data_IF_133676475928
#
_entry.id   IF_133676475928
#
_cell.length_a   1.000
_cell.length_b   1.000
_cell.length_c   1.000
_cell.angle_alpha   90.00
_cell.angle_beta   90.00
_cell.angle_gamma   90.00
#
_symmetry.space_group_name_H-M   'P 1'
#
loop_
_entity.id
_entity.type
_entity.pdbx_description
1 polymer ?
#
# COMPACT_ATOMS: atom_id res chain seq x y z
N UNK A 1 -7.78 34.70 -4.71
CA UNK A 1 -8.71 34.27 -5.34
C UNK A 1 -8.27 32.83 -5.08
N UNK A 2 -9.20 32.09 -4.37
CA UNK A 2 -8.64 30.39 -3.87
C UNK A 2 -9.12 29.91 -5.23
N UNK A 3 -7.77 29.56 -5.65
CA UNK A 3 -7.88 28.15 -7.16
C UNK A 3 -8.25 26.60 -6.46
N UNK A 4 -9.58 26.43 -6.47
CA UNK A 4 -10.26 25.33 -6.31
C UNK A 4 -10.16 24.19 -7.26
N UNK A 5 -9.24 23.49 -7.00
CA UNK A 5 -8.88 22.27 -8.42
C UNK A 5 -10.01 21.60 -8.43
N UNK A 6 -10.92 22.07 -10.10
CA UNK A 6 -12.08 21.05 -10.65
C UNK A 6 -11.63 19.50 -10.47
N UNK A 7 -11.93 18.69 -9.72
CA UNK A 7 -12.34 17.57 -9.74
C UNK A 7 -12.64 16.60 -10.85
N UNK A 8 -11.66 16.02 -11.38
CA UNK A 8 -12.57 15.70 -12.91
C UNK A 8 -12.87 14.38 -12.36
N UNK A 9 -14.15 14.12 -12.45
CA UNK A 9 -15.00 12.97 -12.03
C UNK A 9 -15.22 11.74 -12.97
N UNK A 10 -14.07 11.82 -13.78
CA UNK A 10 -14.20 11.08 -15.11
C UNK A 10 -13.21 9.87 -14.60
N UNK A 11 -12.30 10.23 -13.89
CA UNK A 11 -10.80 9.06 -13.41
C UNK A 11 -11.38 9.03 -11.82
N UNK A 12 -12.03 9.72 -11.04
CA UNK A 12 -12.48 9.00 -9.93
C UNK A 12 -13.21 7.46 -10.13
N UNK A 13 -14.30 8.13 -10.81
CA UNK A 13 -15.12 6.80 -11.03
C UNK A 13 -14.10 5.64 -11.86
N UNK A 14 -13.57 5.84 -12.73
CA UNK A 14 -12.59 4.65 -13.02
C UNK A 14 -11.55 3.87 -12.15
N UNK A 15 -11.08 4.94 -11.00
CA UNK A 15 -10.48 4.28 -9.86
C UNK A 15 -11.65 3.86 -9.18
N UNK A 16 -12.43 3.90 -9.06
CA UNK A 16 -13.67 3.31 -7.91
C UNK A 16 -13.89 1.88 -8.57
N UNK A 17 -14.33 2.53 -10.27
CA UNK A 17 -14.43 1.18 -10.90
C UNK A 17 -13.68 -0.28 -10.57
N UNK A 18 -12.24 -0.17 -10.89
CA UNK A 18 -11.19 -0.88 -10.70
C UNK A 18 -11.38 -1.43 -9.42
N UNK A 19 -11.20 -0.78 -8.32
CA UNK A 19 -11.36 -0.84 -6.67
C UNK A 19 -11.97 -1.84 -7.01
N UNK A 20 -14.01 -1.33 -7.20
CA UNK A 20 -15.13 -2.54 -7.20
C UNK A 20 -15.21 -3.91 -7.77
N UNK A 21 -14.46 -3.67 -8.92
CA UNK A 21 -14.05 -5.04 -9.69
C UNK A 21 -13.01 -6.13 -8.58
N UNK A 22 -12.43 -5.44 -8.20
CA UNK A 22 -11.30 -6.31 -7.51
C UNK A 22 -12.21 -6.63 -6.06
N UNK A 23 -12.88 -5.58 -5.05
CA UNK A 23 -13.58 -6.29 -4.48
C UNK A 23 -14.39 -7.41 -4.98
N UNK A 24 -15.08 -7.53 -6.10
CA UNK A 24 -16.30 -7.99 -6.41
C UNK A 24 -15.76 -9.61 -6.80
N UNK A 25 -13.88 -9.43 -7.61
CA UNK A 25 -13.82 -11.08 -7.51
C UNK A 25 -13.08 -11.37 -6.43
N UNK A 26 -12.57 -10.56 -5.10
CA UNK A 26 -12.19 -11.07 -4.11
C UNK A 26 -13.12 -11.86 -3.23
N UNK A 27 -14.44 -10.87 -3.22
CA UNK A 27 -15.38 -11.44 -2.50
C UNK A 27 -15.87 -12.85 -2.93
N UNK A 28 -16.24 -12.96 -4.88
CA UNK A 28 -16.44 -14.10 -5.36
C UNK A 28 -14.97 -15.50 -5.01
N UNK A 29 -14.01 -14.95 -4.65
CA UNK A 29 -13.06 -16.14 -4.46
C UNK A 29 -12.88 -16.30 -3.38
N UNK A 30 -13.58 -15.61 -2.20
CA UNK A 30 -14.01 -15.90 -0.98
C UNK A 30 -15.31 -16.84 -0.58
N UNK A 31 -16.67 -16.58 -1.41
CA UNK A 31 -17.32 -17.20 -1.64
C UNK A 31 -17.06 -18.71 -2.01
N UNK A 32 -16.45 -18.83 -2.75
CA UNK A 32 -15.84 -20.23 -3.78
C UNK A 32 -15.17 -20.99 -2.51
N UNK A 33 -14.49 -20.55 -1.79
CA UNK A 33 -13.78 -20.94 -0.35
C UNK A 33 -14.75 -21.39 1.13
N UNK A 34 -15.55 -21.16 0.75
CA UNK A 34 -16.34 -20.65 2.20
C UNK A 34 -17.78 -21.98 2.41
N UNK A 35 -17.47 -23.12 2.16
CA UNK A 35 -18.19 -24.36 2.34
C UNK A 35 -17.78 -25.17 3.42
N UNK A 36 -16.27 -24.73 4.02
CA UNK A 36 -16.51 -25.25 5.15
C UNK A 36 -16.11 -24.21 6.85
N UNK A 37 -17.44 -24.78 7.50
CA UNK A 37 -17.02 -24.30 9.19
C UNK A 37 -17.69 -22.64 9.74
N UNK A 38 -18.59 -22.63 9.75
CA UNK A 38 -18.73 -20.90 9.96
C UNK A 38 -18.09 -20.56 11.48
N UNK A 39 -18.18 -21.13 12.68
CA UNK A 39 -17.52 -21.18 13.93
C UNK A 39 -16.42 -20.89 14.48
N UNK A 40 -15.07 -21.03 13.22
CA UNK A 40 -14.27 -21.18 13.45
C UNK A 40 -13.59 -19.51 12.44
N UNK A 41 -14.43 -19.53 11.40
CA UNK A 41 -13.67 -18.78 10.36
C UNK A 41 -14.09 -16.86 11.02
N UNK A 42 -15.15 -16.94 11.81
CA UNK A 42 -15.31 -15.49 12.52
C UNK A 42 -14.32 -14.35 12.87
N UNK A 43 -13.15 -15.46 13.92
CA UNK A 43 -12.24 -14.68 14.11
C UNK A 43 -11.08 -14.85 12.75
N UNK A 44 -10.84 -15.25 12.03
CA UNK A 44 -10.40 -15.03 10.66
C UNK A 44 -10.86 -13.98 9.58
N UNK A 45 -12.43 -13.82 9.66
CA UNK A 45 -12.33 -12.82 9.00
C UNK A 45 -12.01 -11.29 9.27
N UNK A 46 -12.33 -11.18 10.66
CA UNK A 46 -11.76 -10.08 11.05
C UNK A 46 -10.41 -9.29 10.79
N UNK A 47 -9.52 -10.45 11.07
CA UNK A 47 -7.86 -10.08 10.42
C UNK A 47 -7.63 -9.82 9.00
N UNK A 48 -8.64 -10.39 8.32
CA UNK A 48 -8.72 -10.42 6.96
C UNK A 48 -8.90 -9.07 6.13
N UNK A 49 -10.20 -8.60 7.13
CA UNK A 49 -11.02 -7.14 6.50
C UNK A 49 -9.98 -5.84 7.14
N UNK A 50 -8.99 -6.51 7.62
CA UNK A 50 -7.58 -5.40 8.11
C UNK A 50 -6.83 -5.33 7.15
N UNK A 51 -6.69 -6.38 6.70
CA UNK A 51 -5.44 -6.42 5.45
C UNK A 51 -6.48 -6.12 4.12
N UNK A 52 -7.28 -5.98 4.08
CA UNK A 52 -7.77 -5.14 2.74
C UNK A 52 -7.97 -3.60 2.91
N UNK A 53 -8.65 -3.32 4.23
CA UNK A 53 -8.47 -1.90 4.55
C UNK A 53 -6.43 -1.31 4.14
N UNK A 54 -5.98 -2.14 4.46
CA UNK A 54 -4.71 -1.71 4.16
C UNK A 54 -3.87 -1.47 2.82
N UNK A 55 -4.63 -2.94 2.41
CA UNK A 55 -4.45 -2.50 0.61
C UNK A 55 -4.77 -1.51 0.18
N UNK A 56 -6.25 -1.03 0.47
CA UNK A 56 -6.83 0.12 -0.03
C UNK A 56 -6.00 1.99 -0.03
N UNK A 57 -5.76 1.33 1.47
CA UNK A 57 -5.34 2.97 1.77
C UNK A 57 -3.38 2.69 1.21
N UNK A 58 -3.31 2.20 0.68
CA UNK A 58 -2.10 1.82 -0.07
C UNK A 58 -2.12 2.09 -1.42
N UNK A 59 -3.48 1.71 -2.21
CA UNK A 59 -3.57 1.91 -3.76
C UNK A 59 -3.59 3.08 -3.61
N UNK A 60 -4.56 3.90 -2.67
CA UNK A 60 -4.90 5.55 -2.40
C UNK A 60 -3.48 6.33 -2.45
N UNK A 61 -2.27 5.88 -1.74
CA UNK A 61 -1.47 6.42 -1.70
C UNK A 61 -0.30 6.52 -3.06
N UNK A 62 0.06 5.06 -3.95
CA UNK A 62 0.14 5.03 -4.83
C UNK A 62 -0.52 5.78 -5.41
N UNK A 63 -2.23 5.86 -6.14
CA UNK A 63 -2.50 6.90 -6.68
C UNK A 63 -2.85 8.57 -6.55
N UNK A 64 -2.28 8.93 -5.33
CA UNK A 64 -2.06 10.17 -5.09
C UNK A 64 -0.41 10.59 -5.43
N UNK A 65 0.47 9.74 -5.01
CA UNK A 65 1.76 9.64 -5.73
C UNK A 65 2.00 9.54 -7.23
N UNK A 66 1.20 9.02 -7.92
CA UNK A 66 0.98 9.24 -9.55
C UNK A 66 0.20 10.66 -9.68
N UNK A 67 -0.66 11.17 -9.53
CA UNK A 67 -1.06 12.28 -9.36
C UNK A 67 -0.28 13.49 -9.06
N UNK A 68 0.75 13.41 -8.07
CA UNK A 68 1.94 14.36 -8.06
C UNK A 68 2.44 14.03 -9.23
N UNK A 69 3.33 13.42 -9.73
CA UNK A 69 4.42 12.73 -10.44
C UNK A 69 4.62 12.40 -11.67
N UNK A 70 3.07 12.03 -12.28
CA UNK A 70 3.01 11.45 -13.45
C UNK A 70 3.58 12.30 -14.93
N UNK A 71 3.24 13.66 -14.53
CA UNK A 71 3.47 14.96 -15.54
C UNK A 71 4.95 15.34 -14.98
N UNK A 72 5.65 15.16 -14.28
CA UNK A 72 7.23 15.18 -13.77
C UNK A 72 7.91 14.75 -14.98
N UNK A 73 8.76 15.65 -15.26
CA UNK A 73 10.20 15.49 -16.16
C UNK A 73 11.13 14.40 -15.62
N UNK A 74 11.82 13.57 -16.34
CA UNK A 74 12.71 12.37 -15.95
C UNK A 74 13.73 13.40 -15.20
N UNK A 75 14.41 14.25 -15.24
CA UNK A 75 15.25 15.01 -14.63
C UNK A 75 14.57 15.79 -13.35
N UNK A 76 13.54 15.91 -13.32
CA UNK A 76 13.25 16.68 -12.03
C UNK A 76 12.81 15.13 -11.12
N UNK A 77 12.33 14.33 -11.95
CA UNK A 77 11.88 13.52 -10.68
C UNK A 77 13.90 12.45 -10.10
N UNK A 78 14.72 12.66 -10.98
CA UNK A 78 15.66 12.16 -10.63
C UNK A 78 16.73 13.35 -9.22
N UNK A 79 16.09 14.49 -9.27
CA UNK A 79 16.83 15.04 -8.28
C UNK A 79 15.63 15.71 -6.94
N UNK A 80 14.29 14.85 -7.24
CA UNK A 80 13.79 14.47 -5.89
C UNK A 80 14.46 14.36 -4.16
N UNK A 81 14.28 15.11 -3.48
CA UNK A 81 15.50 14.94 -2.38
C UNK A 81 14.01 14.02 -1.31
N UNK A 82 14.35 12.90 -1.64
CA UNK A 82 13.29 12.11 -0.86
C UNK A 82 14.04 11.38 0.41
N UNK A 83 13.16 11.04 1.86
CA UNK A 83 13.73 10.74 2.63
C UNK A 83 13.98 9.43 2.32
N UNK A 84 15.23 8.36 3.14
CA UNK A 84 15.57 7.16 3.04
C UNK A 84 14.55 6.18 3.78
N UNK A 85 13.90 6.35 3.95
CA UNK A 85 12.61 5.65 5.04
C UNK A 85 11.24 6.13 4.03
N UNK A 86 11.26 6.96 3.51
CA UNK A 86 9.85 6.67 2.31
C UNK A 86 10.26 6.11 1.29
N UNK A 87 10.18 4.65 1.33
CA UNK A 87 10.11 3.78 0.42
C UNK A 87 9.13 3.90 -0.83
N UNK A 88 7.40 4.07 -0.05
CA UNK A 88 6.87 4.14 -1.71
C UNK A 88 6.80 5.00 -2.36
N UNK A 89 7.52 6.45 -1.99
CA UNK A 89 7.27 7.69 -2.75
C UNK A 89 8.74 7.33 -3.63
N UNK A 90 10.02 6.79 -3.47
CA UNK A 90 11.24 6.53 -3.55
C UNK A 90 10.66 5.15 -4.81
N UNK A 91 10.14 4.35 -4.40
CA UNK A 91 9.26 2.86 -5.52
C UNK A 91 8.79 3.72 -6.88
N UNK A 92 7.80 4.84 -6.61
CA UNK A 92 6.88 5.42 -7.62
C UNK A 92 7.46 6.58 -8.12
N UNK A 93 8.62 6.74 -7.33
CA UNK A 93 9.25 7.93 -8.61
C UNK A 93 10.36 7.20 -9.52
N UNK A 94 11.45 6.11 -8.47
CA UNK A 94 11.76 5.31 -9.58
C UNK A 94 11.24 4.74 -11.05
N UNK A 95 9.79 3.85 -10.58
CA UNK A 95 8.98 3.46 -11.79
C UNK A 95 8.62 4.52 -12.56
N UNK A 96 8.23 5.78 -12.23
CA UNK A 96 7.96 6.51 -13.39
C UNK A 96 8.59 7.24 -14.32
N UNK A 97 10.09 7.21 -13.57
CA UNK A 97 11.12 7.41 -14.68
C UNK A 97 11.52 6.15 -15.34
N UNK A 98 11.63 5.12 -14.92
CA UNK A 98 11.74 4.22 -16.14
C UNK A 98 10.52 3.87 -17.31
N UNK A 99 9.68 4.13 -16.46
CA UNK A 99 8.29 4.12 -17.62
C UNK A 99 7.75 5.70 -17.26
N UNK A 100 7.75 6.36 -18.53
CA UNK A 100 7.45 7.96 -18.53
C UNK A 100 6.21 8.01 -18.83
N UNK A 101 5.12 8.60 -18.33
CA UNK A 101 3.42 8.87 -18.73
C UNK A 101 3.17 7.37 -18.66
N UNK A 102 3.29 6.57 -17.67
CA UNK A 102 2.75 5.51 -16.99
C UNK A 102 1.59 5.96 -16.35
N UNK A 103 0.13 5.47 -16.88
CA UNK A 103 -1.21 5.01 -16.40
C UNK A 103 -1.14 5.06 -15.20
N UNK A 104 -1.80 5.33 -14.45
CA UNK A 104 -2.56 5.26 -13.17
C UNK A 104 -2.54 3.73 -13.25
N UNK A 105 -3.24 2.73 -14.05
CA UNK A 105 -3.53 1.47 -14.03
C UNK A 105 -2.30 0.46 -14.14
N UNK A 106 -1.51 1.26 -15.07
CA UNK A 106 -0.19 0.29 -15.12
C UNK A 106 0.80 0.49 -13.56
N UNK A 107 1.03 1.63 -12.99
CA UNK A 107 1.41 1.41 -11.55
C UNK A 107 1.00 1.07 -10.40
N UNK A 108 -0.98 0.82 -10.69
CA UNK A 108 -1.24 0.22 -9.31
C UNK A 108 -0.96 -1.36 -9.57
N UNK A 109 -0.98 -2.04 -11.24
CA UNK A 109 -0.80 -3.02 -11.24
C UNK A 109 0.62 -3.83 -10.78
N UNK A 110 1.52 -2.61 -11.42
CA UNK A 110 3.10 -2.44 -10.35
C UNK A 110 3.22 -2.67 -9.37
N UNK A 111 2.08 -1.72 -8.10
CA UNK A 111 1.94 -1.91 -7.09
C UNK A 111 1.68 -3.39 -5.82
N UNK A 112 0.42 -4.00 -6.99
CA UNK A 112 0.14 -5.09 -6.17
C UNK A 112 1.47 -6.45 -6.55
N UNK A 113 1.78 -6.13 -7.58
CA UNK A 113 3.23 -7.10 -7.59
C UNK A 113 4.48 -6.95 -7.57
N UNK A 114 4.57 -5.78 -5.90
CA UNK A 114 5.48 -5.61 -5.31
C UNK A 114 5.46 -6.81 -4.44
N UNK A 115 6.79 -6.86 -3.62
CA UNK A 115 6.63 -8.67 -3.20
C UNK A 115 7.29 -7.81 -1.84
N UNK A 116 7.01 -8.24 -0.57
CA UNK A 116 7.55 -8.43 0.80
C UNK A 116 7.59 -9.64 1.49
N UNK A 117 8.68 -9.74 2.29
CA UNK A 117 9.18 -11.08 2.82
C UNK A 117 8.05 -11.69 4.03
N UNK A 118 7.45 -12.85 4.12
CA UNK A 118 6.98 -13.35 5.28
C UNK A 118 7.91 -13.37 6.31
N UNK A 119 9.81 -13.61 6.51
CA UNK A 119 10.23 -13.98 7.32
C UNK A 119 10.01 -13.22 8.82
N UNK A 120 9.76 -13.74 9.71
CA UNK A 120 8.94 -12.96 10.73
C UNK A 120 10.65 -12.66 12.05
N UNK A 121 11.74 -12.65 11.71
CA UNK A 121 12.87 -12.64 12.15
C UNK A 121 13.26 -11.35 12.76
N UNK A 122 11.89 -10.34 11.71
CA UNK A 122 12.30 -8.83 12.06
C UNK A 122 11.36 -8.26 13.30
N UNK A 123 11.49 -7.39 13.72
CA UNK A 123 10.99 -6.70 14.99
C UNK A 123 10.76 -5.34 14.43
N UNK A 124 9.46 -4.86 14.67
CA UNK A 124 8.87 -3.45 14.21
C UNK A 124 8.61 -3.06 15.41
N UNK A 125 8.65 -1.71 14.97
CA UNK A 125 8.62 -0.59 16.36
C UNK A 125 7.12 -0.11 16.09
N UNK A 126 6.30 0.19 17.26
CA UNK A 126 4.83 0.22 17.39
C UNK A 126 4.64 1.36 18.58
N UNK A 127 3.42 2.05 18.22
CA UNK A 127 3.32 3.14 19.81
C UNK A 127 3.35 2.31 21.24
N UNK A 128 3.36 0.70 21.32
CA UNK A 128 3.50 -0.05 22.47
C UNK A 128 5.07 -0.63 22.82
N UNK A 129 6.33 -0.34 21.99
CA UNK A 129 7.06 -0.24 21.86
C UNK A 129 7.46 -1.53 20.57
N UNK A 130 8.98 -2.14 21.15
CA UNK A 130 9.07 -2.84 19.79
C UNK A 130 8.52 -4.86 19.57
N UNK A 131 8.07 -4.94 18.79
CA UNK A 131 6.83 -6.11 18.63
C UNK A 131 7.38 -7.22 17.34
N UNK A 132 7.36 -8.31 17.57
CA UNK A 132 7.35 -9.31 16.80
C UNK A 132 6.60 -9.88 16.11
N UNK A 133 5.63 -10.16 15.02
CA UNK A 133 4.68 -10.66 14.26
C UNK A 133 5.08 -11.80 13.71
N UNK A 134 3.99 -12.60 13.37
CA UNK A 134 4.05 -14.21 13.23
C UNK A 134 3.32 -13.75 11.75
N UNK A 135 3.14 -14.89 11.35
CA UNK A 135 2.67 -15.64 10.28
C UNK A 135 1.58 -17.02 10.75
N UNK A 136 0.34 -17.07 10.44
CA UNK A 136 -0.38 -18.16 10.53
C UNK A 136 0.03 -19.51 10.96
N UNK A 137 0.76 -19.55 9.66
CA UNK A 137 1.16 -21.00 9.23
C UNK A 137 2.69 -20.68 8.86
N UNK A 138 3.39 -21.34 9.36
CA UNK A 138 4.85 -21.55 9.77
C UNK A 138 5.54 -21.54 8.23
N UNK A 139 4.56 -22.27 7.41
CA UNK A 139 5.33 -22.67 5.65
C UNK A 139 5.42 -21.59 5.02
N UNK A 140 4.79 -20.77 5.77
CA UNK A 140 5.12 -19.09 4.49
C UNK A 140 6.00 -18.23 5.58
N UNK A 141 6.89 -18.62 6.34
CA UNK A 141 8.05 -17.66 6.75
C UNK A 141 9.23 -17.63 5.39
N UNK A 142 9.14 -18.64 4.55
CA UNK A 142 10.65 -18.67 3.66
C UNK A 142 9.65 -17.62 2.35
N UNK A 143 8.22 -17.46 2.30
CA UNK A 143 7.68 -17.23 1.40
C UNK A 143 8.39 -15.71 1.03
N UNK A 144 8.23 -14.62 -0.15
CA UNK A 144 8.43 -13.76 -0.70
C UNK A 144 7.21 -13.40 -1.60
N UNK A 145 6.05 -13.38 -1.56
CA UNK A 145 4.56 -13.14 -2.34
C UNK A 145 4.96 -11.74 -2.65
N UNK A 146 4.12 -11.95 -3.52
CA UNK A 146 3.39 -10.43 -4.04
C UNK A 146 2.02 -9.59 -3.18
N UNK A 147 2.14 -8.83 -3.10
CA UNK A 147 0.99 -8.07 -2.41
C UNK A 147 -0.55 -8.80 -2.80
N UNK A 148 -0.73 -8.74 -3.92
CA UNK A 148 -1.76 -9.84 -4.47
C UNK A 148 -1.35 -11.30 -4.08
N UNK A 149 -0.55 -11.86 -3.84
CA UNK A 149 -0.72 -13.43 -3.50
C UNK A 149 -0.72 -13.61 -2.13
N UNK A 150 -0.08 -12.33 -1.33
CA UNK A 150 -0.51 -12.31 0.15
C UNK A 150 -1.73 -12.15 0.22
N UNK A 151 -2.29 -11.72 0.01
CA UNK A 151 -3.99 -11.01 0.36
C UNK A 151 -4.61 -12.58 -0.21
N UNK A 152 -4.70 -12.92 -0.87
CA UNK A 152 -5.31 -14.43 -1.36
C UNK A 152 -5.23 -15.25 -0.59
N UNK A 153 -3.68 -15.93 -0.22
CA UNK A 153 -3.19 -16.54 0.52
C UNK A 153 -3.38 -16.12 2.39
N UNK A 154 -4.05 -14.19 2.36
CA UNK A 154 -3.88 -14.19 3.83
C UNK A 154 -2.72 -14.20 4.89
N UNK A 155 -1.60 -14.29 4.28
CA UNK A 155 -0.26 -14.17 5.04
C UNK A 155 0.04 -12.87 5.14
N UNK A 156 0.59 -12.59 6.76
CA UNK A 156 0.01 -11.73 7.87
C UNK A 156 1.34 -10.65 7.21
N UNK A 157 2.68 -10.77 7.57
CA UNK A 157 3.60 -9.99 7.41
C UNK A 157 4.20 -9.40 6.25
N UNK A 158 3.75 -9.67 5.11
CA UNK A 158 3.96 -8.49 4.17
C UNK A 158 3.14 -7.65 4.36
N UNK A 159 1.38 -8.10 5.10
CA UNK A 159 0.54 -6.70 5.53
C UNK A 159 1.54 -5.72 6.60
N UNK A 160 2.21 -6.14 7.05
CA UNK A 160 2.82 -5.76 8.52
C UNK A 160 4.13 -5.01 7.96
N UNK A 161 5.07 -4.75 6.91
CA UNK A 161 5.85 -4.49 6.30
C UNK A 161 4.92 -3.09 5.65
N UNK A 162 4.26 -3.50 4.28
CA UNK A 162 3.39 -2.82 3.50
C UNK A 162 2.88 -1.81 4.96
N UNK A 163 2.03 -1.67 5.95
CA UNK A 163 1.66 -1.31 6.82
C UNK A 163 2.43 -0.41 7.53
N UNK A 164 4.34 -0.42 7.71
CA UNK A 164 5.21 0.07 8.32
C UNK A 164 5.76 1.55 6.83
N UNK A 165 5.64 1.07 5.47
CA UNK A 165 6.11 1.43 4.50
C UNK A 165 5.06 2.98 5.00
N UNK A 166 3.72 2.47 4.46
CA UNK A 166 2.66 3.42 4.53
C UNK A 166 2.49 4.64 5.95
N UNK A 167 3.16 4.23 7.08
CA UNK A 167 3.77 4.95 7.82
C UNK A 167 4.58 5.71 7.74
N UNK A 168 5.44 5.35 7.44
CA UNK A 168 6.56 5.96 7.10
C UNK A 168 6.42 6.92 6.01
N UNK A 169 5.87 7.11 5.16
CA UNK A 169 5.05 7.98 3.72
C UNK A 169 4.40 9.07 4.50
N UNK A 170 3.55 8.55 5.98
CA UNK A 170 2.47 9.67 6.49
C UNK A 170 3.61 10.32 7.34
N UNK A 171 4.59 9.57 7.96
CA UNK A 171 5.48 10.57 8.78
C UNK A 171 6.19 12.12 7.80
N UNK A 172 6.51 11.86 6.18
CA UNK A 172 7.51 12.78 5.47
C UNK A 172 5.78 13.23 4.72
N UNK A 173 4.86 12.74 4.54
CA UNK A 173 4.26 13.51 3.86
C UNK A 173 2.51 14.05 4.48
N UNK A 174 1.84 15.07 4.05
CA UNK A 174 1.19 15.69 4.60
C UNK A 174 1.16 17.12 5.77
N UNK A 175 -0.10 17.96 5.10
CA UNK A 175 -0.44 19.26 6.33
C UNK A 175 0.67 19.62 7.58
N UNK A 176 0.79 18.38 8.55
CA UNK A 176 0.83 17.91 9.43
C UNK A 176 1.64 17.15 9.72
N UNK A 177 2.57 16.49 8.79
CA UNK A 177 3.30 15.65 9.08
C UNK A 177 4.88 16.44 10.23
N UNK A 178 5.26 14.96 11.31
CA UNK A 178 6.07 15.43 12.04
C UNK A 178 7.11 15.73 11.63
N UNK A 179 7.43 15.91 10.51
CA UNK A 179 8.67 16.22 9.85
C UNK A 179 8.82 17.91 9.50
N UNK A 180 7.41 17.97 9.26
CA UNK A 180 7.24 19.43 9.02
C UNK A 180 6.86 20.23 10.26
N UNK A 181 6.45 19.44 11.12
CA UNK A 181 6.67 20.29 12.43
C UNK A 181 7.87 20.52 12.63
N UNK A 182 8.87 19.74 13.03
CA UNK A 182 9.96 19.68 13.43
C UNK A 182 11.03 20.76 12.83
N UNK A 183 10.76 20.81 11.67
CA UNK A 183 11.49 21.79 11.04
C UNK A 183 11.08 23.75 11.07
N UNK A 184 9.67 23.66 11.24
CA UNK A 184 9.32 24.81 11.70
C UNK A 184 9.84 25.35 13.28
N UNK A 185 9.83 24.62 14.30
CA UNK A 185 10.61 24.66 15.40
C UNK A 185 11.97 24.93 15.48
N UNK A 186 12.50 25.51 14.40
CA UNK A 186 14.36 25.68 14.20
C UNK A 186 14.35 27.06 13.84
#
# INVERSE_FOLDING_TARGET
>A
MKWIPKFNSSNSLRVIFVIAVFILLFLSSIAYKHNQDLNDSSKLELGSTAKLRVLVTYLEIIAELHRLYAEEDTATLQYLNIAPQDHLTSWVVSYLTEHPHARLEALLQAALNRRYSADPKESFFTGGGLHSFNNFNKDEDKLNPTIAEALQLSINLPFVRLLQDMVNYSIYHGENSSYQLLKDDD
#
